data_IF_579296553873
#
_entry.id   IF_579296553873
#
_cell.length_a   1.000
_cell.length_b   1.000
_cell.length_c   1.000
_cell.angle_alpha   90.00
_cell.angle_beta   90.00
_cell.angle_gamma   90.00
#
_symmetry.space_group_name_H-M   'P 1'
#
loop_
_entity.id
_entity.type
_entity.pdbx_description
1 polymer ?
#
# COMPACT_ATOMS: atom_id res chain seq x y z
N UNK A 1 9.57 -1.00 18.78
CA UNK A 1 11.10 -1.69 19.76
C UNK A 1 11.44 -2.69 18.79
N UNK A 2 11.05 -3.53 18.50
CA UNK A 2 11.61 -4.90 17.65
C UNK A 2 12.33 -4.29 16.23
N UNK A 3 11.71 -3.78 15.61
CA UNK A 3 12.38 -3.40 14.19
C UNK A 3 13.60 -2.37 14.07
N UNK A 4 13.92 -1.95 15.99
CA UNK A 4 15.55 -1.48 15.59
C UNK A 4 16.26 -2.23 15.74
N UNK A 5 15.96 -3.44 17.01
CA UNK A 5 16.86 -4.53 16.76
C UNK A 5 16.89 -5.24 15.59
N UNK A 6 16.45 -5.30 14.25
CA UNK A 6 16.12 -6.17 12.96
C UNK A 6 17.49 -5.12 12.62
N UNK A 7 17.07 -4.39 12.52
CA UNK A 7 18.10 -3.32 11.79
C UNK A 7 19.47 -3.17 11.87
N UNK A 8 19.32 -3.09 13.48
CA UNK A 8 21.01 -2.93 14.21
C UNK A 8 21.68 -4.31 13.48
N UNK A 9 20.71 -5.39 13.76
CA UNK A 9 21.44 -6.97 13.54
C UNK A 9 21.68 -6.75 11.89
N UNK A 10 21.06 -6.38 10.52
CA UNK A 10 21.36 -6.32 9.56
C UNK A 10 22.52 -5.52 9.21
N UNK A 11 22.56 -4.43 9.70
CA UNK A 11 23.89 -3.65 9.80
C UNK A 11 25.06 -4.73 10.54
N UNK A 12 25.10 -5.33 11.09
CA UNK A 12 26.15 -6.04 12.13
C UNK A 12 26.62 -7.31 11.21
N UNK A 13 25.29 -7.84 11.01
CA UNK A 13 25.60 -9.13 9.83
C UNK A 13 26.07 -8.60 8.33
N UNK A 14 25.85 -7.66 8.43
CA UNK A 14 26.51 -7.34 6.96
C UNK A 14 27.91 -7.07 6.92
N UNK A 15 28.20 -6.08 7.78
CA UNK A 15 29.77 -5.77 8.11
C UNK A 15 30.27 -7.67 9.13
N UNK A 16 30.27 -8.00 9.46
CA UNK A 16 31.09 -9.09 9.86
C UNK A 16 31.26 -9.86 8.79
N UNK A 17 30.13 -10.14 8.00
CA UNK A 17 30.28 -10.76 6.25
C UNK A 17 31.30 -10.20 5.29
N UNK A 18 31.07 -8.94 5.67
CA UNK A 18 32.02 -8.14 4.83
C UNK A 18 33.33 -8.19 5.52
N UNK A 19 33.75 -8.11 6.89
CA UNK A 19 34.99 -8.50 7.46
C UNK A 19 35.56 -9.91 7.57
N UNK A 20 34.69 -11.24 7.09
CA UNK A 20 34.94 -12.66 6.94
C UNK A 20 35.47 -12.28 5.08
N UNK A 21 34.90 -12.31 3.79
CA UNK A 21 35.41 -11.89 3.09
C UNK A 21 37.05 -11.12 2.55
N UNK A 22 37.34 -9.67 3.68
CA UNK A 22 37.91 -9.14 3.60
C UNK A 22 39.30 -10.06 3.98
N UNK A 23 38.83 -10.37 4.84
CA UNK A 23 40.28 -10.99 5.77
C UNK A 23 40.32 -12.83 5.48
N UNK A 24 39.83 -13.29 5.18
CA UNK A 24 39.59 -14.92 4.63
C UNK A 24 39.79 -15.12 3.29
N UNK A 25 39.24 -14.55 2.46
CA UNK A 25 39.02 -14.27 0.58
C UNK A 25 39.83 -13.28 -0.11
N UNK A 26 40.37 -12.72 0.94
CA UNK A 26 41.34 -11.17 0.41
C UNK A 26 40.62 -10.12 -0.74
N UNK A 27 39.06 -10.15 -0.53
CA UNK A 27 38.66 -9.28 -1.64
C UNK A 27 37.97 -7.88 -1.13
N UNK A 28 39.12 -7.14 -1.63
CA UNK A 28 39.61 -5.71 -1.15
C UNK A 28 38.48 -4.78 -1.81
N UNK A 29 37.47 -5.19 -2.53
CA UNK A 29 36.47 -4.84 -3.31
C UNK A 29 34.90 -4.56 -2.48
N UNK A 30 34.72 -5.88 -1.78
CA UNK A 30 33.50 -5.69 -0.58
C UNK A 30 33.10 -4.76 0.35
N UNK A 31 33.92 -3.50 0.31
CA UNK A 31 33.30 -2.40 0.97
C UNK A 31 33.02 -1.13 -0.05
N UNK A 32 34.16 -1.08 -1.22
CA UNK A 32 33.39 -0.49 -2.66
C UNK A 32 31.99 -0.93 -3.35
N UNK A 33 31.85 -2.80 -2.90
CA UNK A 33 30.49 -2.92 -3.78
C UNK A 33 29.57 -2.91 -3.05
N UNK A 34 29.21 -2.80 -1.34
CA UNK A 34 28.66 -2.58 -1.08
C UNK A 34 27.83 -1.24 -0.55
N UNK A 35 29.04 -0.05 -0.97
CA UNK A 35 28.65 1.37 -1.11
C UNK A 35 28.18 1.77 -2.28
N UNK A 36 28.50 1.14 -3.30
CA UNK A 36 28.00 1.01 -5.27
C UNK A 36 26.83 0.32 -4.70
N UNK A 37 26.55 -0.81 -4.59
CA UNK A 37 25.36 -1.53 -4.38
C UNK A 37 23.83 -0.39 -3.49
N UNK A 38 24.58 0.10 -1.88
CA UNK A 38 23.84 0.94 -1.30
C UNK A 38 23.46 2.26 -2.44
N UNK A 39 24.01 2.94 -3.18
CA UNK A 39 23.93 3.99 -4.33
C UNK A 39 22.82 3.47 -5.09
N UNK A 40 23.50 2.21 -6.44
CA UNK A 40 22.66 1.63 -7.01
C UNK A 40 21.06 1.12 -6.13
N UNK A 41 20.79 1.09 -5.19
CA UNK A 41 19.31 1.08 -4.37
C UNK A 41 18.84 2.36 -3.94
N UNK A 42 19.47 2.89 -4.02
CA UNK A 42 18.82 4.35 -3.54
C UNK A 42 18.14 5.11 -4.84
N UNK A 43 19.58 4.71 -5.46
CA UNK A 43 19.34 5.50 -7.34
C UNK A 43 17.75 5.12 -7.65
N UNK A 44 17.40 3.63 -7.90
CA UNK A 44 16.35 2.88 -7.87
C UNK A 44 14.95 3.41 -7.16
N UNK A 45 15.33 2.98 -5.92
CA UNK A 45 14.07 4.29 -4.92
C UNK A 45 13.51 5.57 -5.26
N UNK A 46 14.75 6.15 -5.87
CA UNK A 46 13.94 8.07 -6.08
C UNK A 46 13.58 7.60 -7.61
N UNK A 47 13.94 6.67 -8.51
CA UNK A 47 13.43 6.68 -9.64
C UNK A 47 11.96 5.93 -9.92
N UNK A 48 11.86 5.08 -8.89
CA UNK A 48 10.62 4.48 -8.47
C UNK A 48 9.58 5.49 -8.00
N UNK A 49 10.25 6.25 -7.07
CA UNK A 49 9.02 7.52 -6.22
C UNK A 49 8.70 8.19 -7.34
N UNK A 50 9.54 9.01 -8.25
CA UNK A 50 9.17 10.34 -9.10
C UNK A 50 8.72 9.23 -10.28
N UNK A 51 8.13 7.90 -10.37
CA UNK A 51 6.99 7.69 -11.34
C UNK A 51 6.05 7.58 -10.78
N UNK A 52 5.93 6.62 -9.82
CA UNK A 52 5.04 6.48 -9.15
C UNK A 52 4.26 8.03 -8.26
N UNK A 53 5.31 9.34 -8.25
CA UNK A 53 4.21 10.12 -7.94
C UNK A 53 3.36 11.12 -9.19
N UNK A 54 4.07 10.98 -10.24
CA UNK A 54 2.96 11.42 -11.48
C UNK A 54 2.08 10.53 -11.42
N UNK A 55 2.10 9.10 -11.53
CA UNK A 55 0.97 8.47 -11.86
C UNK A 55 0.21 8.94 -11.03
N UNK A 56 0.39 8.41 -9.32
CA UNK A 56 -0.67 8.92 -7.93
C UNK A 56 -1.15 9.83 -7.81
N UNK A 57 -0.32 11.20 -8.62
CA UNK A 57 -0.84 12.77 -8.38
C UNK A 57 -1.86 12.66 -9.03
N UNK A 58 -1.50 12.36 -10.43
CA UNK A 58 -3.01 12.33 -11.66
C UNK A 58 -4.32 11.23 -11.25
N UNK A 59 -4.36 10.58 -10.20
CA UNK A 59 -5.31 9.45 -10.19
C UNK A 59 -5.69 10.18 -8.84
N UNK A 60 -5.57 10.35 -7.75
CA UNK A 60 -5.69 10.96 -6.86
C UNK A 60 -6.51 12.76 -7.34
N UNK A 61 -5.70 13.43 -7.93
CA UNK A 61 -6.70 14.39 -8.91
C UNK A 61 -7.86 14.29 -9.61
N UNK A 62 -7.63 13.53 -10.64
CA UNK A 62 -9.01 12.59 -11.01
C UNK A 62 -10.26 12.02 -9.81
N UNK A 63 -10.15 11.52 -8.94
CA UNK A 63 -10.64 11.33 -8.10
C UNK A 63 -11.30 12.69 -6.96
N UNK A 64 -10.68 12.70 -6.67
CA UNK A 64 -10.61 14.38 -6.28
C UNK A 64 -11.66 15.33 -6.73
N UNK A 65 -11.79 15.18 -8.21
CA UNK A 65 -12.87 15.54 -9.04
C UNK A 65 -14.21 15.14 -8.91
N UNK A 66 -14.08 13.40 -8.79
CA UNK A 66 -15.33 12.29 -8.71
C UNK A 66 -15.64 12.74 -7.66
N UNK A 67 -15.03 12.91 -6.23
CA UNK A 67 -15.54 12.92 -4.93
C UNK A 67 -16.58 14.09 -4.73
N UNK A 68 -15.58 15.33 -5.21
CA UNK A 68 -16.47 16.95 -5.38
C UNK A 68 -17.22 16.30 -6.16
N UNK A 69 -17.53 15.51 -7.24
CA UNK A 69 -18.61 15.64 -8.46
C UNK A 69 -19.87 14.85 -7.81
N UNK A 70 -19.89 14.21 -6.73
CA UNK A 70 -20.61 13.51 -5.51
C UNK A 70 -20.74 12.18 -6.96
N UNK A 71 -20.03 11.54 -7.97
CA UNK A 71 -19.58 10.43 -8.12
C UNK A 71 -19.61 9.69 -7.50
N UNK A 72 -18.48 9.40 -6.18
CA UNK A 72 -18.35 8.80 -5.23
C UNK A 72 -19.26 8.50 -4.38
N UNK A 73 -20.21 9.41 -4.01
CA UNK A 73 -21.89 9.19 -3.43
C UNK A 73 -22.59 8.57 -4.01
N UNK A 74 -22.86 8.70 -5.25
CA UNK A 74 -23.65 7.78 -6.13
C UNK A 74 -23.34 6.37 -5.86
N UNK A 75 -21.84 6.24 -6.49
CA UNK A 75 -21.51 4.94 -6.30
C UNK A 75 -21.63 3.88 -4.85
N UNK A 76 -21.14 5.15 -3.87
CA UNK A 76 -21.41 4.16 -2.89
C UNK A 76 -23.09 3.99 -1.95
N UNK A 77 -24.01 4.91 -2.67
CA UNK A 77 -25.72 4.41 -2.38
C UNK A 77 -25.39 3.41 -3.35
N UNK A 78 -25.30 3.02 -4.60
CA UNK A 78 -25.66 1.62 -5.58
C UNK A 78 -24.99 0.37 -4.42
N UNK A 79 -23.54 0.52 -4.03
CA UNK A 79 -23.04 -0.18 -2.67
C UNK A 79 -23.87 -0.54 -1.75
N UNK A 80 -24.29 0.62 -1.30
CA UNK A 80 -24.68 0.75 0.01
C UNK A 80 -25.29 -0.61 0.60
N UNK A 81 -26.47 -1.43 -0.13
CA UNK A 81 -26.96 -2.47 0.38
C UNK A 81 -26.13 -4.02 0.56
N UNK A 82 -25.15 -4.20 -0.13
CA UNK A 82 -23.87 -5.13 -0.05
C UNK A 82 -22.57 -4.70 0.74
N UNK A 83 -22.59 -3.28 0.75
CA UNK A 83 -21.67 -2.72 2.33
C UNK A 83 -22.34 -3.12 3.59
N UNK A 84 -23.48 -2.74 3.79
CA UNK A 84 -24.15 -3.06 4.94
C UNK A 84 -24.24 -4.36 5.17
N UNK A 85 -24.42 -5.28 4.62
CA UNK A 85 -23.93 -6.97 4.73
C UNK A 85 -22.75 -6.97 5.22
N UNK A 86 -21.73 -6.92 4.14
CA UNK A 86 -20.47 -7.31 4.65
C UNK A 86 -19.88 -6.34 5.78
N UNK A 87 -20.39 -5.29 6.22
CA UNK A 87 -19.64 -4.45 7.05
C UNK A 87 -21.10 -3.60 8.29
N UNK A 88 -21.60 -4.75 8.91
CA UNK A 88 -22.64 -4.37 10.13
C UNK A 88 -21.98 -3.75 11.30
N UNK A 89 -21.11 -3.62 11.40
CA UNK A 89 -20.61 -2.66 13.09
C UNK A 89 -20.10 -1.56 12.01
N UNK A 90 -20.16 -0.65 10.50
CA UNK A 90 -19.67 0.79 10.18
C UNK A 90 -21.13 1.11 10.31
N UNK A 91 -20.79 3.09 10.53
CA UNK A 91 -22.03 3.65 11.14
C UNK A 91 -22.38 4.12 9.74
N UNK A 92 -23.92 4.07 9.07
CA UNK A 92 -24.23 4.58 8.07
C UNK A 92 -23.57 5.76 8.38
N UNK A 93 -23.45 6.36 6.70
CA UNK A 93 -22.89 7.80 6.59
C UNK A 93 -21.53 7.94 6.92
N UNK A 94 -20.35 7.29 7.57
CA UNK A 94 -19.40 6.81 8.14
C UNK A 94 -18.21 7.12 6.51
N UNK A 95 -17.53 8.30 6.68
CA UNK A 95 -16.39 8.35 5.38
C UNK A 95 -15.70 7.15 5.44
N UNK A 96 -15.39 6.05 6.09
CA UNK A 96 -14.65 4.94 5.89
C UNK A 96 -15.07 4.13 4.87
N UNK A 97 -17.06 4.06 5.00
CA UNK A 97 -17.14 3.35 3.62
C UNK A 97 -16.91 3.79 2.07
N UNK A 98 -16.57 5.16 2.16
CA UNK A 98 -16.11 5.92 0.47
C UNK A 98 -15.07 5.78 0.32
N UNK A 99 -14.30 5.94 1.62
CA UNK A 99 -12.51 5.33 1.18
C UNK A 99 -12.37 3.75 1.20
N UNK A 100 -13.11 2.72 1.52
CA UNK A 100 -12.81 1.58 1.24
C UNK A 100 -13.62 1.18 -0.09
N UNK A 101 -14.80 2.00 -0.24
CA UNK A 101 -15.14 1.84 -1.82
C UNK A 101 -14.26 2.14 -3.01
N UNK A 102 -13.76 3.29 -2.71
CA UNK A 102 -12.38 3.61 -3.65
C UNK A 102 -11.25 2.95 -3.30
N UNK A 103 -10.57 2.36 -2.61
CA UNK A 103 -9.87 1.23 -2.15
C UNK A 103 -9.94 0.47 -3.45
N UNK A 104 -11.32 -0.50 -2.99
CA UNK A 104 -11.87 -1.57 -3.56
C UNK A 104 -12.08 -1.25 -5.20
N UNK A 105 -12.63 0.20 -5.63
CA UNK A 105 -12.88 0.30 -7.34
C UNK A 105 -11.51 0.48 -8.06
N UNK A 106 -10.56 1.09 -7.32
CA UNK A 106 -9.31 1.43 -7.68
C UNK A 106 -8.34 -0.28 -7.93
N UNK A 107 -8.66 -1.07 -7.05
CA UNK A 107 -7.96 -2.26 -7.04
C UNK A 107 -9.02 -3.13 -8.43
N UNK A 108 -9.96 -3.28 -7.83
CA UNK A 108 -11.16 -3.65 -9.83
C UNK A 108 -10.67 -3.29 -10.81
N UNK A 109 -10.20 -1.96 -11.15
CA UNK A 109 -9.67 -0.96 -11.89
C UNK A 109 -7.79 -1.75 -12.73
N UNK A 110 -7.50 -2.28 -12.00
CA UNK A 110 -6.13 -2.17 -11.88
C UNK A 110 -5.08 -0.90 -11.50
N UNK A 111 -5.46 0.23 -10.88
CA UNK A 111 -4.71 1.17 -10.14
C UNK A 111 -4.73 0.84 -8.85
N UNK A 112 -3.63 -0.37 -8.48
CA UNK A 112 -3.58 -0.90 -7.39
C UNK A 112 -2.16 0.32 -6.49
N UNK A 113 -1.53 0.93 -7.09
CA UNK A 113 -0.54 2.27 -6.80
C UNK A 113 -1.77 3.41 -6.11
N UNK A 114 -2.55 3.25 -6.96
CA UNK A 114 -3.79 4.57 -5.82
C UNK A 114 -4.28 3.57 -5.36
N UNK A 115 -4.84 2.43 -5.27
CA UNK A 115 -5.48 1.65 -3.94
C UNK A 115 -4.95 1.85 -3.05
N UNK A 116 -3.54 1.68 -2.59
CA UNK A 116 -2.89 1.86 -1.25
C UNK A 116 -3.12 2.86 -0.66
N UNK A 117 -3.21 4.78 -1.16
CA UNK A 117 -3.51 5.24 -0.05
C UNK A 117 -4.96 5.49 0.22
N UNK A 118 -5.60 4.99 -0.82
CA UNK A 118 -7.05 4.75 0.10
C UNK A 118 -7.59 3.82 0.89
N UNK A 119 -6.54 2.69 1.06
CA UNK A 119 -6.90 1.52 2.02
C UNK A 119 -6.40 2.31 3.54
N UNK A 120 -4.98 2.62 3.05
CA UNK A 120 -4.42 3.26 4.36
C UNK A 120 -5.25 4.38 5.21
N UNK A 121 -5.94 5.18 4.20
CA UNK A 121 -7.31 6.47 4.47
C UNK A 121 -8.50 5.64 5.32
N UNK A 122 -8.47 4.35 4.66
CA UNK A 122 -10.18 3.76 5.18
C UNK A 122 -9.60 2.90 6.29
N UNK A 123 -8.43 2.57 6.86
CA UNK A 123 -7.81 1.63 7.78
C UNK A 123 -7.42 2.61 8.90
N UNK A 124 -7.12 3.78 8.53
CA UNK A 124 -7.27 5.28 9.97
C UNK A 124 -8.52 5.40 10.21
N UNK A 125 -9.78 5.70 9.21
CA UNK A 125 -10.90 5.96 9.58
C UNK A 125 -11.89 4.44 10.47
N UNK A 126 -11.23 3.33 9.88
CA UNK A 126 -11.76 2.35 10.92
C UNK A 126 -11.44 2.20 11.86
N UNK A 127 -10.13 2.48 12.41
CA UNK A 127 -9.57 2.74 13.61
C UNK A 127 -10.42 3.89 14.53
N UNK A 128 -10.63 4.79 13.91
CA UNK A 128 -11.61 6.04 14.33
C UNK A 128 -12.42 5.37 15.34
N UNK A 129 -13.33 4.57 14.23
CA UNK A 129 -14.36 3.82 15.46
C UNK A 129 -14.11 2.89 16.04
N UNK A 130 -12.87 2.19 16.15
CA UNK A 130 -12.53 1.48 16.71
C UNK A 130 -12.70 1.10 18.37
N UNK A 131 -13.38 0.94 19.27
CA UNK A 131 -13.25 0.60 20.27
C UNK A 131 -11.87 0.03 21.55
N UNK A 132 -11.37 -1.12 20.69
CA UNK A 132 -10.14 -1.69 20.96
C UNK A 132 -8.85 -1.05 20.07
N UNK A 133 -8.50 -0.02 20.35
CA UNK A 133 -7.57 0.88 19.67
C UNK A 133 -5.78 -0.10 19.15
N UNK A 134 -5.53 -1.24 20.19
CA UNK A 134 -4.72 -2.35 19.83
C UNK A 134 -4.91 -3.54 19.04
N UNK A 135 -6.65 -3.90 19.05
CA UNK A 135 -6.26 -5.02 17.88
C UNK A 135 -7.48 -4.59 17.01
N UNK A 136 -7.11 -5.24 15.56
CA UNK A 136 -8.20 -5.36 14.35
C UNK A 136 -9.43 -5.49 15.16
N UNK A 137 -10.05 -4.61 14.56
CA UNK A 137 -12.05 -4.77 14.33
C UNK A 137 -12.13 -5.91 13.33
N UNK A 138 -13.37 -6.10 13.70
CA UNK A 138 -14.16 -7.03 12.21
C UNK A 138 -13.79 -6.51 10.92
N UNK A 139 -14.22 -5.27 10.93
CA UNK A 139 -14.66 -4.57 9.55
C UNK A 139 -12.89 -4.35 8.95
N UNK A 140 -12.34 -3.88 9.93
CA UNK A 140 -10.54 -4.20 9.44
C UNK A 140 -9.86 -5.21 8.68
N UNK A 141 -10.64 -6.24 9.86
CA UNK A 141 -10.12 -7.83 8.97
C UNK A 141 -10.74 -8.15 7.88
N UNK A 142 -11.89 -7.50 7.49
CA UNK A 142 -13.05 -8.07 6.21
C UNK A 142 -12.50 -7.28 5.08
N UNK A 143 -12.22 -5.77 5.65
CA UNK A 143 -11.44 -4.83 4.32
C UNK A 143 -10.25 -5.68 4.10
N UNK A 144 -9.28 -6.17 4.81
CA UNK A 144 -8.09 -6.36 4.38
C UNK A 144 -8.18 -7.84 3.41
N UNK A 145 -8.87 -8.86 4.07
CA UNK A 145 -9.50 -10.03 3.54
C UNK A 145 -9.97 -10.08 1.78
N UNK A 146 -10.67 -8.44 1.79
CA UNK A 146 -11.34 -8.29 0.67
C UNK A 146 -10.02 -7.64 -0.32
N UNK A 147 -9.33 -6.87 0.05
CA UNK A 147 -8.08 -6.41 -0.63
C UNK A 147 -6.54 -7.99 -0.85
N UNK A 148 -6.76 -8.99 -0.39
CA UNK A 148 -6.26 -9.72 -0.02
C UNK A 148 -6.88 -11.28 -1.35
N UNK A 149 -7.96 -10.74 -1.67
CA UNK A 149 -8.16 -11.56 -2.55
C UNK A 149 -8.46 -11.33 -3.80
N UNK A 150 -7.97 -10.33 -4.05
CA UNK A 150 -7.74 -10.19 -5.71
C UNK A 150 -8.96 -9.70 -6.35
N UNK A 151 -9.87 -9.19 -6.25
CA UNK A 151 -11.15 -9.29 -7.04
C UNK A 151 -10.69 -8.06 -7.71
N UNK A 152 -10.14 -8.54 -9.51
CA UNK A 152 -9.53 -7.83 -10.52
C UNK A 152 -11.11 -7.70 -11.59
N UNK A 153 -11.60 -6.85 -11.73
CA UNK A 153 -12.70 -7.17 -12.70
C UNK A 153 -12.23 -6.62 -14.49
N UNK A 154 -10.88 -5.79 -14.20
CA UNK A 154 -10.52 -5.15 -15.51
C UNK A 154 -8.95 -5.53 -15.53
N UNK A 155 -8.67 -6.48 -15.67
CA UNK A 155 -7.07 -7.23 -15.98
C UNK A 155 -6.02 -5.95 -16.61
N UNK A 156 -6.47 -4.95 -16.71
CA UNK A 156 -5.09 -3.50 -17.42
C UNK A 156 -3.80 -4.08 -17.14
N UNK A 157 -3.52 -4.35 -16.38
CA UNK A 157 -1.61 -4.45 -15.91
C UNK A 157 -1.58 -5.56 -17.13
N UNK A 158 -2.73 -6.82 -17.04
CA UNK A 158 -2.07 -8.01 -17.93
C UNK A 158 -2.15 -7.44 -19.87
N UNK A 159 -3.16 -6.60 -19.73
CA UNK A 159 -3.31 -5.99 -21.39
C UNK A 159 -2.32 -5.04 -21.73
N UNK A 160 -1.63 -4.77 -20.47
CA UNK A 160 -0.43 -3.77 -21.21
C UNK A 160 0.77 -4.50 -21.42
N UNK A 161 0.99 -5.60 -20.49
CA UNK A 161 2.19 -6.45 -20.53
C UNK A 161 1.99 -7.69 -21.65
N UNK A 162 0.90 -7.40 -22.19
CA UNK A 162 0.39 -8.36 -24.14
C UNK A 162 0.60 -7.11 -25.11
N UNK A 163 0.91 -5.73 -25.08
CA UNK A 163 0.49 -5.24 -25.99
C UNK A 163 2.38 -4.73 -26.64
#
# INVERSE_FOLDING_TARGET
>A
MVLNYIWIAFFLIAFVVALVKLLFFGDMQVFTDIMNSTYDTARTGFEISLGLTGVLSLWLGVMKIGERGGMVELFSRAVAPLFSRLFPDIPRNHPASGSMLMNISANMLGLDNAATPFGLKAMQQLQEINPRKEQASNPMIMFMVLNASGLTLIPVTVMVYRA
#
